data_IF_485784206240
#
_entry.id   IF_485784206240
#
_cell.length_a   1.000
_cell.length_b   1.000
_cell.length_c   1.000
_cell.angle_alpha   90.00
_cell.angle_beta   90.00
_cell.angle_gamma   90.00
#
_symmetry.space_group_name_H-M   'P 1'
#
loop_
_entity.id
_entity.type
_entity.pdbx_description
1 polymer ?
#
# COMPACT_ATOMS: atom_id res chain seq x y z
N UNK A 1 1.19 -7.80 26.23
CA UNK A 1 0.13 -7.28 26.35
C UNK A 1 -1.09 -8.07 25.19
N UNK A 2 -2.29 -8.07 25.57
CA UNK A 2 -3.01 -8.84 24.54
C UNK A 2 -3.73 -7.36 23.67
N UNK A 3 -4.06 -8.00 22.15
CA UNK A 3 -4.59 -7.03 21.38
C UNK A 3 -6.12 -6.23 22.55
N UNK A 4 -6.45 -7.26 22.95
CA UNK A 4 -7.95 -6.91 23.58
C UNK A 4 -7.07 -5.87 24.88
N UNK A 5 -5.84 -5.63 25.44
CA UNK A 5 -5.33 -5.17 26.21
C UNK A 5 -5.16 -3.74 25.90
N UNK A 6 -5.01 -4.11 24.17
CA UNK A 6 -4.43 -2.48 23.55
C UNK A 6 -5.69 -2.01 22.83
N UNK A 7 -6.93 -2.57 22.73
CA UNK A 7 -8.12 -1.65 22.14
C UNK A 7 -8.63 -1.20 23.57
N UNK A 8 -8.23 -1.91 24.63
CA UNK A 8 -9.32 -1.35 26.47
C UNK A 8 -8.40 -0.10 26.61
N UNK A 9 -7.10 0.01 26.59
CA UNK A 9 -6.28 1.16 26.87
C UNK A 9 -5.94 2.30 25.97
N UNK A 10 -6.53 1.88 24.20
CA UNK A 10 -6.36 2.74 23.55
C UNK A 10 -7.12 3.27 22.94
N UNK A 11 -8.54 2.61 22.47
CA UNK A 11 -9.60 2.57 21.43
C UNK A 11 -10.77 2.91 22.36
N UNK A 12 -10.90 3.22 23.58
CA UNK A 12 -12.23 3.69 24.46
C UNK A 12 -12.64 4.33 23.18
N UNK A 13 -14.15 4.40 23.06
CA UNK A 13 -14.89 5.82 22.32
C UNK A 13 -14.61 6.88 22.63
N UNK A 14 -14.28 7.89 21.98
CA UNK A 14 -14.40 9.05 22.18
C UNK A 14 -13.43 9.90 23.45
N UNK A 15 -12.44 8.63 24.11
CA UNK A 15 -11.73 9.18 25.58
C UNK A 15 -10.41 8.75 25.43
N UNK A 16 -10.02 8.07 23.83
CA UNK A 16 -8.60 7.93 24.34
C UNK A 16 -7.67 8.63 24.19
N UNK A 17 -7.21 8.92 25.60
CA UNK A 17 -6.42 10.36 25.66
C UNK A 17 -4.42 10.21 25.00
N UNK A 18 -4.41 8.51 24.20
CA UNK A 18 -3.03 8.24 24.03
C UNK A 18 -3.22 7.59 23.09
N UNK A 19 -1.95 7.66 21.97
CA UNK A 19 -2.06 6.38 20.77
C UNK A 19 -0.77 5.49 21.06
N UNK A 20 -0.68 4.55 21.19
CA UNK A 20 0.83 3.21 21.32
C UNK A 20 1.23 3.70 20.27
N UNK A 21 2.44 3.87 20.19
CA UNK A 21 3.67 3.91 19.40
C UNK A 21 4.38 2.33 19.45
N UNK A 22 4.38 1.26 18.20
CA UNK A 22 4.99 0.42 18.10
C UNK A 22 6.37 0.65 16.97
N UNK A 23 7.25 -0.64 17.22
CA UNK A 23 8.27 -0.75 16.13
C UNK A 23 7.91 -1.43 14.90
N UNK A 24 8.85 -1.66 13.64
CA UNK A 24 7.90 -2.26 12.65
C UNK A 24 8.05 -4.17 13.17
N UNK A 25 8.40 -4.55 14.46
CA UNK A 25 8.09 -5.94 14.78
C UNK A 25 6.62 -5.87 15.28
N UNK A 26 5.99 -4.82 15.82
CA UNK A 26 4.43 -4.61 16.46
C UNK A 26 4.86 -4.61 18.34
N UNK A 27 5.91 -4.13 18.31
CA UNK A 27 6.32 -4.03 19.98
C UNK A 27 6.18 -2.56 20.18
N UNK A 28 5.00 -2.15 20.98
CA UNK A 28 4.86 -1.61 22.13
C UNK A 28 6.18 -0.59 22.37
N UNK A 29 6.51 0.56 21.86
CA UNK A 29 7.93 1.43 22.56
C UNK A 29 7.46 2.42 22.94
N UNK A 30 5.92 3.07 23.26
CA UNK A 30 5.81 4.25 23.77
C UNK A 30 4.42 4.43 23.78
N UNK A 31 4.09 5.74 24.29
CA UNK A 31 2.53 6.18 24.20
C UNK A 31 2.75 7.57 23.73
N UNK A 32 1.88 8.17 22.94
CA UNK A 32 1.57 9.48 22.83
C UNK A 32 0.37 10.14 23.07
N UNK A 33 0.03 11.35 23.52
CA UNK A 33 -1.42 11.62 23.94
C UNK A 33 -2.03 12.34 22.82
N UNK A 34 -3.04 11.79 22.73
CA UNK A 34 -4.17 12.62 21.31
C UNK A 34 -3.60 13.97 21.36
N UNK A 35 -3.49 14.50 22.26
CA UNK A 35 -3.87 16.27 21.51
C UNK A 35 -2.29 16.39 21.62
N UNK A 36 -1.40 15.87 21.66
CA UNK A 36 -0.14 16.28 21.65
C UNK A 36 1.18 15.35 20.47
N UNK A 37 0.57 14.90 19.38
CA UNK A 37 1.37 14.29 18.27
C UNK A 37 2.24 14.99 17.90
N UNK A 38 3.56 15.54 18.38
CA UNK A 38 4.45 16.07 17.97
C UNK A 38 5.41 14.92 17.80
N UNK A 39 5.74 14.94 16.94
CA UNK A 39 7.10 14.24 15.73
C UNK A 39 8.07 15.47 15.99
N UNK A 40 9.27 15.49 17.43
CA UNK A 40 10.48 15.98 17.82
C UNK A 40 10.91 16.50 16.51
N UNK A 41 11.50 15.48 15.52
CA UNK A 41 11.87 15.81 14.58
C UNK A 41 11.41 15.77 12.75
N UNK A 42 10.30 16.03 12.89
CA UNK A 42 8.74 15.67 11.96
C UNK A 42 9.38 16.66 10.72
N UNK A 43 9.70 18.30 11.59
CA UNK A 43 9.92 19.09 10.65
C UNK A 43 8.56 19.90 10.56
N UNK A 44 8.53 20.42 9.32
CA UNK A 44 6.92 21.32 8.48
C UNK A 44 6.11 19.95 8.25
N UNK A 45 4.90 19.99 8.41
CA UNK A 45 4.13 19.21 7.59
C UNK A 45 3.76 20.01 6.38
N UNK A 46 4.23 19.33 4.78
CA UNK A 46 3.68 19.44 3.49
C UNK A 46 2.86 19.29 3.17
N UNK A 47 1.94 18.00 3.08
CA UNK A 47 1.07 17.39 2.63
C UNK A 47 0.41 16.42 3.19
N UNK A 48 -0.78 15.92 2.83
CA UNK A 48 -1.09 14.34 2.82
C UNK A 48 -1.80 14.09 1.80
N UNK A 49 -1.78 12.57 1.67
CA UNK A 49 -2.59 11.65 0.72
C UNK A 49 -3.39 10.77 0.77
N UNK A 50 -4.14 10.22 0.34
CA UNK A 50 -4.94 8.97 0.38
C UNK A 50 -3.74 7.93 -0.11
N UNK A 51 -3.78 6.81 0.87
CA UNK A 51 -3.08 5.39 0.22
C UNK A 51 -4.73 4.32 0.42
N UNK A 52 -5.23 3.47 -0.74
CA UNK A 52 -5.74 3.01 -0.97
C UNK A 52 -5.80 1.86 -2.04
N UNK A 53 -6.26 0.58 -1.81
CA UNK A 53 -6.63 -0.60 -2.35
C UNK A 53 -7.59 -1.54 -2.29
N UNK A 54 -6.89 -2.45 -3.48
CA UNK A 54 -8.19 -3.54 -3.50
C UNK A 54 -9.42 -2.85 -3.98
N UNK A 55 -9.94 -2.15 -5.13
CA UNK A 55 -11.08 -2.21 -4.91
C UNK A 55 -12.38 -3.09 -5.49
N UNK A 56 -12.02 -3.75 -6.11
CA UNK A 56 -12.21 -5.14 -6.69
C UNK A 56 -14.20 -4.66 -7.12
N UNK A 57 -14.52 -3.77 -7.27
CA UNK A 57 -15.15 -3.61 -8.66
C UNK A 57 -16.06 -4.20 -9.19
N UNK A 58 -17.57 -5.12 -9.14
CA UNK A 58 -18.40 -5.66 -9.46
C UNK A 58 -18.63 -6.60 -8.49
N UNK A 59 -17.80 -6.71 -6.78
CA UNK A 59 -17.93 -7.56 -6.17
C UNK A 59 -19.22 -6.95 -5.43
N UNK A 60 -19.79 -7.44 -4.08
CA UNK A 60 -20.71 -6.80 -3.31
C UNK A 60 -20.38 -5.81 -2.68
N UNK A 61 -20.84 -4.52 -2.75
CA UNK A 61 -20.95 -3.28 -1.83
C UNK A 61 -19.76 -2.75 -2.28
N UNK A 62 -18.19 -3.27 -3.60
CA UNK A 62 -17.47 -2.38 -3.74
C UNK A 62 -17.95 -1.05 -4.22
N UNK A 63 -18.88 -0.78 -4.85
CA UNK A 63 -19.13 0.72 -5.45
C UNK A 63 -19.34 1.29 -4.19
N UNK A 64 -20.12 1.22 -3.30
CA UNK A 64 -20.53 2.21 -1.87
C UNK A 64 -19.57 2.08 -0.72
N UNK A 65 -18.26 1.51 -1.44
CA UNK A 65 -17.28 1.29 -0.32
C UNK A 65 -15.98 2.17 -0.73
N UNK A 66 -16.44 2.19 -2.02
CA UNK A 66 -15.30 3.09 -3.13
C UNK A 66 -15.33 4.50 -3.06
N UNK A 67 -16.76 4.72 -3.20
CA UNK A 67 -17.72 5.91 -2.79
C UNK A 67 -17.23 6.72 -1.54
N UNK A 68 -17.26 5.67 -0.34
CA UNK A 68 -17.45 5.96 1.19
C UNK A 68 -15.85 6.69 1.36
N UNK A 69 -14.74 5.57 0.52
CA UNK A 69 -13.52 6.20 1.15
C UNK A 69 -13.10 7.15 0.19
N UNK A 70 -13.69 7.36 -0.77
CA UNK A 70 -13.04 8.72 -1.62
C UNK A 70 -13.80 10.35 -0.91
N UNK A 71 -14.87 10.06 -0.15
CA UNK A 71 -15.72 10.95 -0.02
C UNK A 71 -15.00 11.13 1.12
N UNK A 72 -14.99 10.50 2.20
CA UNK A 72 -13.78 10.71 3.42
C UNK A 72 -12.54 10.83 3.29
N UNK A 73 -11.64 10.63 2.22
CA UNK A 73 -10.19 11.19 1.54
C UNK A 73 -10.29 12.60 1.54
N UNK A 74 -11.93 13.04 0.79
CA UNK A 74 -11.46 14.44 0.07
C UNK A 74 -12.34 15.44 1.23
N UNK A 75 -12.78 14.56 2.84
CA UNK A 75 -13.13 15.63 3.39
C UNK A 75 -11.90 15.70 4.31
N UNK A 76 -11.02 14.89 4.75
CA UNK A 76 -9.64 14.46 5.11
C UNK A 76 -8.81 15.80 4.77
N UNK A 77 -9.24 16.49 3.51
CA UNK A 77 -8.30 17.32 2.79
C UNK A 77 -6.87 16.81 2.03
N UNK A 78 -6.77 15.73 1.85
CA UNK A 78 -5.69 15.05 0.81
C UNK A 78 -5.61 15.63 -0.11
N UNK A 79 -4.56 16.28 -0.71
CA UNK A 79 -3.98 16.51 -2.00
C UNK A 79 -4.28 15.83 -3.59
N UNK A 80 -4.63 14.53 -3.05
CA UNK A 80 -4.97 13.31 -3.83
C UNK A 80 -4.50 11.96 -3.33
N UNK A 81 -5.20 11.41 -3.99
CA UNK A 81 -5.18 9.92 -3.54
C UNK A 81 -4.86 8.62 -4.54
N UNK A 82 -3.31 7.73 -3.90
CA UNK A 82 -3.09 6.66 -4.37
C UNK A 82 -3.76 5.55 -4.36
N UNK A 83 -4.20 4.78 -5.59
CA UNK A 83 -5.03 3.51 -5.46
C UNK A 83 -3.78 2.49 -5.46
N UNK A 84 -3.79 1.58 -4.85
CA UNK A 84 -2.52 0.43 -4.84
C UNK A 84 -3.07 -0.79 -5.95
N UNK A 85 -3.67 -0.86 -6.82
CA UNK A 85 -4.22 -1.85 -7.96
C UNK A 85 -5.29 -2.84 -7.31
N UNK A 86 -5.89 -4.00 -8.07
CA UNK A 86 -6.88 -4.36 -7.97
C UNK A 86 -8.51 -3.30 -7.77
N UNK A 87 -8.12 -2.46 -9.11
CA UNK A 87 -9.39 -1.60 -9.22
C UNK A 87 -10.50 -2.26 -9.69
N UNK A 88 -10.38 -3.52 -10.33
CA UNK A 88 -11.55 -3.92 -10.73
C UNK A 88 -11.36 -5.86 -10.10
N UNK A 89 -12.83 -6.51 -9.88
CA UNK A 89 -12.68 -7.81 -10.07
C UNK A 89 -12.30 -8.98 -10.73
N UNK A 90 -12.14 -8.47 -12.38
CA UNK A 90 -11.97 -9.23 -13.56
C UNK A 90 -11.67 -8.41 -14.45
N UNK A 91 -10.76 -7.28 -14.28
CA UNK A 91 -10.22 -6.40 -15.55
C UNK A 91 -10.94 -5.93 -17.00
N UNK A 92 -12.06 -6.41 -16.97
CA UNK A 92 -12.72 -6.23 -18.02
C UNK A 92 -13.14 -4.52 -18.25
N UNK A 93 -13.68 -4.28 -19.61
CA UNK A 93 -14.26 -3.01 -20.49
C UNK A 93 -15.21 -2.43 -19.52
N UNK A 94 -16.38 -2.98 -19.16
CA UNK A 94 -17.37 -2.52 -18.44
C UNK A 94 -16.92 -2.46 -17.25
N UNK A 95 -16.08 -3.19 -16.58
CA UNK A 95 -15.61 -2.61 -15.08
C UNK A 95 -15.08 -1.92 -14.80
N UNK A 96 -13.75 -1.89 -15.68
CA UNK A 96 -13.55 -0.78 -16.03
C UNK A 96 -13.91 0.80 -16.29
N UNK A 97 -14.61 0.78 -17.16
CA UNK A 97 -15.76 1.92 -17.39
C UNK A 97 -16.05 2.64 -16.48
N UNK A 98 -16.56 1.26 -15.44
CA UNK A 98 -17.37 1.68 -14.37
C UNK A 98 -16.51 2.29 -13.64
N UNK A 99 -15.59 2.04 -12.99
CA UNK A 99 -14.62 2.51 -12.34
C UNK A 99 -13.97 4.10 -12.63
N UNK A 100 -13.67 4.51 -13.59
CA UNK A 100 -13.88 5.47 -14.91
C UNK A 100 -14.87 6.05 -14.00
N UNK A 101 -16.53 5.65 -14.12
CA UNK A 101 -17.19 7.04 -14.01
C UNK A 101 -17.82 7.23 -12.74
N UNK A 102 -17.20 6.22 -11.56
CA UNK A 102 -17.08 6.43 -10.34
C UNK A 102 -16.28 7.45 -9.99
N UNK A 103 -15.05 7.40 -10.44
CA UNK A 103 -14.06 8.39 -10.21
C UNK A 103 -14.49 9.70 -10.53
N UNK A 104 -14.83 9.81 -11.87
CA UNK A 104 -15.48 11.06 -12.53
C UNK A 104 -16.44 11.81 -11.60
N UNK A 105 -17.14 11.48 -11.07
CA UNK A 105 -18.73 11.45 -10.57
C UNK A 105 -18.66 12.25 -9.04
N UNK A 106 -17.05 10.74 -8.02
CA UNK A 106 -16.86 11.44 -6.74
C UNK A 106 -15.46 12.17 -6.48
N UNK A 107 -14.43 11.51 -7.37
CA UNK A 107 -13.25 12.10 -6.29
C UNK A 107 -13.25 13.67 -7.03
N UNK A 108 -12.90 14.57 -5.75
CA UNK A 108 -12.76 15.72 -5.80
C UNK A 108 -11.30 16.26 -6.11
N UNK A 109 -10.17 15.36 -5.85
CA UNK A 109 -9.20 15.50 -5.80
C UNK A 109 -8.24 13.95 -6.94
N UNK A 110 -7.41 14.52 -7.17
CA UNK A 110 -6.62 13.51 -8.26
C UNK A 110 -6.73 12.06 -7.94
N UNK A 111 -7.05 11.71 -8.73
CA UNK A 111 -6.31 9.90 -8.32
C UNK A 111 -5.22 9.11 -9.23
N UNK A 112 -4.26 8.38 -8.68
CA UNK A 112 -2.85 7.77 -9.04
C UNK A 112 -3.49 6.71 -9.02
N UNK A 113 -3.60 5.72 -9.93
CA UNK A 113 -3.81 4.41 -9.42
C UNK A 113 -3.07 3.62 -10.26
N UNK A 114 -2.70 2.49 -10.06
CA UNK A 114 -1.92 1.33 -10.45
C UNK A 114 -2.95 0.50 -11.14
N UNK A 115 -2.51 -0.85 -11.94
CA UNK A 115 -3.54 -1.87 -11.96
C UNK A 115 -2.94 -3.04 -11.03
N UNK A 116 -3.57 -3.93 -10.60
CA UNK A 116 -3.09 -5.08 -9.76
C UNK A 116 -3.61 -6.06 -10.43
N UNK A 117 -3.44 -7.78 -10.00
CA UNK A 117 -3.85 -8.95 -10.88
C UNK A 117 -5.01 -8.94 -11.32
N UNK A 118 -6.17 -8.27 -10.74
CA UNK A 118 -7.67 -8.97 -11.07
C UNK A 118 -7.98 -7.85 -12.01
N UNK A 119 -7.01 -7.27 -12.43
CA UNK A 119 -7.04 -5.61 -13.19
C UNK A 119 -6.59 -6.63 -14.77
N UNK A 120 -5.84 -8.01 -14.76
CA UNK A 120 -4.95 -8.24 -15.84
C UNK A 120 -5.79 -9.61 -16.53
N UNK A 121 -6.78 -10.37 -15.55
CA UNK A 121 -7.34 -11.05 -15.69
C UNK A 121 -7.83 -11.38 -17.28
N UNK A 122 -8.51 -10.37 -17.68
CA UNK A 122 -9.07 -10.23 -18.82
C UNK A 122 -7.63 -10.25 -19.57
N UNK A 123 -7.17 -10.96 -20.27
CA UNK A 123 -5.24 -11.02 -21.11
C UNK A 123 -5.92 -10.74 -22.30
N UNK A 124 -5.74 -9.08 -22.10
CA UNK A 124 -5.84 -8.18 -23.68
C UNK A 124 -4.05 -8.00 -23.53
N UNK A 125 -3.76 -8.92 -25.05
CA UNK A 125 -2.43 -8.19 -25.31
C UNK A 125 -1.70 -6.74 -25.24
N UNK A 126 -3.38 -5.84 -25.27
CA UNK A 126 -2.90 -4.43 -25.04
C UNK A 126 -3.45 -4.29 -23.93
N UNK A 127 -3.10 -4.41 -22.65
CA UNK A 127 -3.52 -4.64 -21.02
C UNK A 127 -3.17 -2.84 -20.67
N UNK A 128 -1.83 -2.51 -21.02
CA UNK A 128 -1.40 -1.21 -21.26
C UNK A 128 -1.94 -0.24 -21.81
N UNK A 129 -2.47 0.20 -22.93
CA UNK A 129 -3.42 1.06 -23.44
C UNK A 129 -4.75 0.72 -22.69
N UNK A 130 -5.44 -0.47 -22.35
CA UNK A 130 -6.77 -0.57 -21.58
C UNK A 130 -6.80 0.09 -20.94
N UNK A 131 -5.71 -0.17 -19.46
CA UNK A 131 -5.40 0.86 -17.84
C UNK A 131 -5.69 2.07 -18.36
N UNK A 132 -4.73 2.51 -19.33
CA UNK A 132 -4.45 3.93 -19.47
C UNK A 132 -5.43 4.92 -20.40
N UNK A 133 -6.65 4.01 -21.11
CA UNK A 133 -7.75 4.36 -20.92
C UNK A 133 -8.82 4.75 -19.77
N UNK A 134 -9.02 3.98 -19.22
CA UNK A 134 -9.67 4.08 -18.01
C UNK A 134 -9.08 4.85 -16.81
N UNK A 135 -8.01 4.36 -15.97
CA UNK A 135 -7.14 5.18 -15.40
C UNK A 135 -6.62 6.71 -15.56
N UNK A 136 -6.95 6.85 -17.00
CA UNK A 136 -6.03 8.00 -17.60
C UNK A 136 -4.83 8.56 -17.24
N UNK A 137 -4.04 7.95 -17.29
CA UNK A 137 -2.67 7.59 -16.55
C UNK A 137 -1.87 6.28 -17.66
N UNK A 138 -0.45 6.02 -17.85
CA UNK A 138 0.28 5.28 -18.57
C UNK A 138 0.32 4.44 -17.45
N UNK A 139 0.47 3.21 -18.12
CA UNK A 139 0.70 1.57 -17.25
C UNK A 139 1.68 2.36 -16.21
N UNK A 140 2.82 2.53 -16.05
CA UNK A 140 3.47 2.73 -15.40
C UNK A 140 4.27 4.11 -15.22
N UNK A 141 4.62 5.19 -14.06
CA UNK A 141 3.98 6.45 -14.54
C UNK A 141 4.81 7.53 -13.21
N UNK A 142 5.59 8.33 -13.16
CA UNK A 142 5.94 9.64 -12.13
C UNK A 142 4.64 10.57 -11.76
N UNK A 143 4.23 10.87 -10.81
CA UNK A 143 3.74 11.77 -10.16
C UNK A 143 4.87 12.71 -9.34
N UNK A 144 5.03 14.33 -9.54
CA UNK A 144 5.75 15.06 -8.63
C UNK A 144 5.05 15.85 -7.71
N UNK A 145 4.91 15.11 -6.01
CA UNK A 145 5.01 16.66 -5.11
C UNK A 145 5.77 17.25 -4.21
N UNK A 146 5.68 18.70 -4.62
CA UNK A 146 6.97 19.17 -3.98
C UNK A 146 8.11 18.74 -4.44
N UNK A 147 9.07 17.97 -3.27
CA UNK A 147 10.37 18.05 -4.01
C UNK A 147 9.97 16.29 -3.73
N UNK A 148 9.04 15.35 -3.74
CA UNK A 148 8.77 13.85 -3.50
C UNK A 148 8.17 13.56 -4.67
N UNK A 149 8.61 11.96 -5.10
CA UNK A 149 7.98 11.62 -6.36
C UNK A 149 8.06 10.25 -6.15
N UNK A 150 6.55 9.95 -6.81
CA UNK A 150 5.23 9.09 -6.57
C UNK A 150 5.78 8.44 -8.02
N UNK A 151 6.24 7.00 -7.42
CA UNK A 151 6.24 5.94 -9.06
C UNK A 151 5.48 5.19 -8.51
N UNK A 152 4.69 5.06 -9.83
CA UNK A 152 3.59 3.88 -10.06
C UNK A 152 3.48 2.56 -11.06
N UNK A 153 3.77 1.54 -10.49
CA UNK A 153 4.12 0.32 -11.60
C UNK A 153 2.91 -0.49 -11.13
N UNK A 154 2.29 -0.28 -12.66
CA UNK A 154 1.49 -1.58 -12.94
C UNK A 154 1.41 -2.93 -12.65
N UNK A 155 0.46 -4.17 -12.78
CA UNK A 155 1.26 -5.57 -13.04
C UNK A 155 0.82 -5.82 -14.47
N UNK A 156 1.61 -6.29 -15.17
CA UNK A 156 1.57 -7.19 -16.50
C UNK A 156 0.33 -8.27 -16.11
N UNK A 157 1.01 -9.46 -15.40
CA UNK A 157 0.24 -10.51 -15.62
C UNK A 157 1.07 -11.07 -14.13
N UNK A 158 0.08 -12.12 -13.47
CA UNK A 158 0.59 -13.11 -12.84
C UNK A 158 1.91 -13.57 -13.05
N UNK A 159 2.65 -14.07 -12.58
CA UNK A 159 4.21 -14.69 -12.58
C UNK A 159 4.78 -13.95 -12.99
N UNK A 160 4.79 -12.78 -14.03
CA UNK A 160 5.75 -12.11 -14.98
C UNK A 160 5.42 -10.49 -14.29
N UNK A 161 5.61 -10.14 -12.96
CA UNK A 161 4.86 -8.95 -12.91
C UNK A 161 5.23 -7.76 -13.51
N UNK A 162 6.50 -7.43 -13.75
CA UNK A 162 6.88 -6.47 -14.69
C UNK A 162 7.51 -6.56 -16.19
N UNK A 163 7.20 -5.60 -17.31
CA UNK A 163 8.10 -6.14 -18.52
C UNK A 163 9.59 -5.86 -18.17
N UNK A 164 10.65 -6.18 -18.76
CA UNK A 164 11.79 -5.79 -18.68
C UNK A 164 12.11 -4.22 -19.01
N UNK A 165 11.42 -3.32 -20.17
CA UNK A 165 11.64 -2.05 -20.30
C UNK A 165 10.62 -1.16 -19.31
N UNK A 166 9.67 -1.72 -18.21
CA UNK A 166 9.22 -1.16 -16.47
C UNK A 166 9.98 -1.45 -15.61
N UNK A 167 10.74 -2.45 -15.61
CA UNK A 167 11.55 -2.69 -14.69
C UNK A 167 13.05 -1.78 -14.61
N UNK A 168 13.67 -1.89 -15.82
CA UNK A 168 14.17 -0.99 -16.74
C UNK A 168 14.12 0.83 -16.06
N UNK A 169 12.89 1.10 -16.64
CA UNK A 169 12.85 2.55 -16.51
C UNK A 169 12.71 2.47 -14.86
N UNK A 170 12.37 1.81 -13.75
CA UNK A 170 11.66 2.16 -12.90
C UNK A 170 13.13 2.09 -11.67
N UNK A 171 14.42 1.64 -12.12
CA UNK A 171 15.55 1.42 -11.94
C UNK A 171 16.47 3.16 -12.89
N UNK A 172 15.99 3.19 -13.57
CA UNK A 172 16.53 4.57 -14.17
C UNK A 172 15.54 5.86 -13.12
N UNK A 173 14.22 5.72 -13.44
CA UNK A 173 13.60 6.60 -12.50
C UNK A 173 14.24 6.82 -11.22
N UNK A 174 14.72 5.39 -10.10
CA UNK A 174 15.38 5.88 -8.84
C UNK A 174 16.40 6.17 -9.00
N UNK A 175 17.33 6.01 -9.98
CA UNK A 175 18.69 6.54 -10.20
C UNK A 175 18.78 8.06 -10.18
N UNK A 176 17.21 8.55 -11.17
CA UNK A 176 17.40 9.69 -11.28
C UNK A 176 16.72 10.62 -10.21
N UNK A 177 16.12 10.04 -9.18
CA UNK A 177 15.58 10.84 -8.19
C UNK A 177 16.31 10.29 -6.93
N UNK A 178 17.41 9.54 -7.04
CA UNK A 178 18.20 9.07 -5.71
C UNK A 178 18.25 9.85 -4.94
N UNK A 179 18.56 11.13 -4.66
CA UNK A 179 18.63 12.18 -3.39
C UNK A 179 17.14 12.73 -3.24
N UNK A 180 15.72 12.45 -3.65
CA UNK A 180 14.55 12.42 -3.46
C UNK A 180 13.89 11.58 -2.66
N UNK A 181 12.98 11.67 -1.76
CA UNK A 181 11.83 10.98 -1.14
C UNK A 181 10.87 10.36 -2.34
N UNK A 182 11.41 9.28 -2.49
CA UNK A 182 10.34 8.45 -3.69
C UNK A 182 9.09 7.49 -2.88
N UNK A 183 7.69 7.79 -2.96
CA UNK A 183 7.07 6.91 -3.00
C UNK A 183 6.69 6.09 -3.92
N UNK A 184 6.53 4.16 -3.52
CA UNK A 184 6.73 3.73 -4.96
C UNK A 184 5.20 2.77 -4.32
N UNK A 185 4.52 2.85 -5.92
CA UNK A 185 3.40 2.02 -5.65
C UNK A 185 3.16 0.72 -6.49
N UNK A 186 2.84 -0.34 -5.76
CA UNK A 186 2.36 -1.52 -6.61
C UNK A 186 2.08 -2.76 -6.23
N UNK A 187 1.28 -3.43 -6.78
CA UNK A 187 0.44 -3.78 -5.89
C UNK A 187 0.47 -5.23 -4.86
N UNK A 188 1.56 -5.92 -5.53
CA UNK A 188 1.76 -7.59 -4.93
C UNK A 188 3.42 -7.07 -3.76
N UNK A 189 2.67 -7.59 -3.34
CA UNK A 189 3.57 -7.88 -1.57
C UNK A 189 4.86 -8.95 -2.23
N UNK A 190 5.80 -8.52 -1.15
CA UNK A 190 7.26 -8.80 -1.46
C UNK A 190 8.06 -9.82 -0.31
N UNK A 191 6.99 -10.35 0.25
CA UNK A 191 7.42 -11.04 1.05
C UNK A 191 6.75 -12.20 0.95
N UNK A 192 7.09 -13.05 1.85
CA UNK A 192 6.35 -14.38 2.46
C UNK A 192 5.97 -14.49 3.72
N UNK A 193 4.36 -14.70 3.90
CA UNK A 193 4.07 -15.04 5.79
C UNK A 193 4.49 -16.05 5.56
N UNK A 194 4.96 -16.11 6.54
CA UNK A 194 5.51 -17.92 6.86
C UNK A 194 5.29 -18.52 8.08
N UNK A 195 4.55 -17.67 8.54
CA UNK A 195 4.03 -17.83 9.92
C UNK A 195 2.56 -18.34 10.34
N UNK A 196 2.44 -19.56 11.15
CA UNK A 196 1.18 -20.40 11.25
C UNK A 196 -0.18 -18.81 12.11
N UNK A 197 0.42 -18.17 12.33
CA UNK A 197 0.04 -17.30 13.81
C UNK A 197 -1.75 -16.65 12.78
N UNK A 198 -1.80 -16.23 11.15
CA UNK A 198 -1.97 -15.96 9.96
C UNK A 198 -3.54 -16.68 9.78
N UNK A 199 -3.78 -17.57 10.24
CA UNK A 199 -4.48 -18.87 9.66
C UNK A 199 -3.37 -19.23 8.33
N UNK A 200 -3.69 -20.18 7.74
CA UNK A 200 -3.24 -20.58 6.55
C UNK A 200 -3.39 -19.79 5.92
N UNK A 201 -3.96 -18.67 5.48
CA UNK A 201 -4.42 -17.42 4.57
C UNK A 201 -2.66 -17.43 3.83
N UNK A 202 -1.63 -18.04 4.52
CA UNK A 202 -0.38 -17.04 4.87
C UNK A 202 0.60 -16.84 3.39
N UNK A 203 0.81 -17.82 3.03
CA UNK A 203 2.26 -18.72 2.52
C UNK A 203 1.10 -18.76 0.69
N UNK A 204 -0.13 -19.01 0.78
CA UNK A 204 -0.20 -19.34 -0.51
C UNK A 204 -0.92 -18.13 -1.39
N UNK A 205 -1.54 -17.45 -0.98
CA UNK A 205 -1.85 -15.85 -1.69
C UNK A 205 -1.01 -14.89 -2.21
N UNK A 206 0.80 -15.16 -1.57
CA UNK A 206 1.28 -14.32 -1.40
C UNK A 206 2.80 -14.62 -2.92
N UNK A 207 2.47 -16.27 -2.95
CA UNK A 207 3.68 -16.39 -3.95
C UNK A 207 3.22 -16.35 -5.42
N UNK A 208 1.90 -16.62 -5.62
CA UNK A 208 1.11 -16.34 -6.70
C UNK A 208 1.67 -15.20 -8.02
N UNK A 209 2.21 -13.90 -7.04
CA UNK A 209 2.51 -12.88 -7.99
C UNK A 209 4.01 -12.77 -8.30
N UNK A 210 4.54 -13.88 -7.79
CA UNK A 210 6.28 -13.41 -7.81
C UNK A 210 6.29 -15.41 -8.48
N UNK A 211 5.82 -16.06 -9.20
CA UNK A 211 6.12 -17.45 -10.07
C UNK A 211 7.16 -16.87 -11.24
N UNK A 212 7.33 -18.06 -11.40
CA UNK A 212 8.43 -18.10 -12.68
C UNK A 212 9.55 -16.56 -12.81
N UNK A 213 9.28 -16.30 -13.37
CA UNK A 213 10.39 -14.84 -14.25
C UNK A 213 10.00 -13.78 -12.80
N UNK A 214 9.04 -13.99 -12.43
CA UNK A 214 8.79 -13.14 -11.38
C UNK A 214 9.88 -13.55 -10.21
N UNK A 215 10.35 -14.71 -9.46
CA UNK A 215 11.28 -14.40 -8.95
C UNK A 215 12.18 -13.83 -9.22
N UNK A 216 12.76 -13.91 -10.45
CA UNK A 216 14.02 -13.06 -10.78
C UNK A 216 14.15 -11.40 -10.50
N UNK A 217 12.61 -11.34 -10.84
CA UNK A 217 11.98 -9.72 -11.38
C UNK A 217 11.99 -9.45 -9.68
N UNK A 218 11.32 -10.26 -8.34
CA UNK A 218 11.32 -10.04 -7.07
C UNK A 218 12.54 -9.64 -6.55
N UNK A 219 13.93 -10.40 -7.06
CA UNK A 219 14.96 -10.32 -6.01
C UNK A 219 15.52 -8.63 -6.55
N UNK A 220 15.72 -8.01 -8.43
CA UNK A 220 15.77 -7.01 -8.82
C UNK A 220 15.02 -5.84 -7.73
N UNK A 221 13.53 -5.84 -7.52
CA UNK A 221 12.96 -4.72 -7.47
C UNK A 221 13.16 -4.61 -5.48
N UNK A 222 13.39 -5.94 -4.81
CA UNK A 222 13.65 -5.71 -3.41
C UNK A 222 15.22 -5.24 -3.28
N UNK A 223 16.01 -5.15 -4.20
CA UNK A 223 17.39 -4.83 -4.60
C UNK A 223 17.58 -3.24 -4.41
N UNK A 224 16.95 -3.51 -5.80
CA UNK A 224 16.58 -1.46 -6.03
C UNK A 224 15.84 -0.98 -4.85
N UNK A 225 14.62 -1.24 -4.29
CA UNK A 225 14.15 -0.51 -2.89
C UNK A 225 15.16 -0.54 -1.49
N UNK A 226 16.13 -1.92 -1.39
CA UNK A 226 17.04 -1.36 -0.30
C UNK A 226 17.88 -1.09 -0.73
N UNK A 227 18.79 -0.35 -2.15
CA UNK A 227 20.12 0.48 -2.49
C UNK A 227 19.35 2.06 -2.23
N UNK A 228 18.29 2.31 -2.62
CA UNK A 228 17.45 3.06 -2.84
C UNK A 228 16.89 3.80 -1.34
N UNK A 229 17.59 4.15 -0.59
CA UNK A 229 16.75 4.26 1.01
C UNK A 229 15.92 5.14 1.00
N UNK A 230 15.85 6.12 0.04
CA UNK A 230 15.12 7.26 0.28
C UNK A 230 13.46 6.55 -0.14
N UNK A 231 13.32 5.81 -0.77
CA UNK A 231 11.55 5.28 -1.18
C UNK A 231 11.00 4.01 -0.21
N UNK A 232 9.71 4.46 -0.33
CA UNK A 232 9.00 3.94 0.62
C UNK A 232 7.72 3.19 -0.14
N UNK A 233 8.05 1.88 -0.55
CA UNK A 233 7.16 0.73 -0.93
C UNK A 233 5.83 0.89 -0.30
N UNK A 234 4.59 1.19 -1.23
CA UNK A 234 3.38 1.11 -1.18
C UNK A 234 2.44 -0.49 -1.78
N UNK A 235 2.49 -1.21 -0.97
CA UNK A 235 1.53 -2.11 -1.53
C UNK A 235 0.02 -3.00 -1.01
N UNK A 236 -0.75 -3.52 -1.51
CA UNK A 236 -2.19 -4.01 -1.44
C UNK A 236 -1.74 -5.87 -1.48
N UNK A 237 -2.75 -6.29 -1.98
CA UNK A 237 -2.89 -7.63 -2.86
C UNK A 237 -3.58 -8.77 -1.61
N UNK A 238 -3.16 -8.44 -0.18
CA UNK A 238 -3.53 -9.62 0.70
C UNK A 238 -5.03 -9.21 1.03
N UNK A 239 -5.35 -8.25 1.01
CA UNK A 239 -6.95 -7.64 1.83
C UNK A 239 -6.99 -7.93 3.54
N UNK A 240 -5.68 -8.17 3.69
CA UNK A 240 -5.46 -8.21 5.29
C UNK A 240 -5.99 -6.92 6.13
N UNK A 241 -6.89 -7.17 6.75
CA UNK A 241 -7.34 -5.61 7.71
C UNK A 241 -6.04 -5.08 8.52
N UNK A 242 -6.08 -4.08 8.61
CA UNK A 242 -4.50 -3.77 10.02
C UNK A 242 -4.78 -4.69 11.10
N UNK A 243 -5.83 -4.96 11.90
CA UNK A 243 -5.71 -5.55 12.91
C UNK A 243 -5.35 -7.03 12.66
N UNK A 244 -5.05 -7.92 11.63
CA UNK A 244 -4.90 -9.16 11.32
C UNK A 244 -3.26 -8.69 11.31
N UNK A 245 -3.05 -7.79 10.15
CA UNK A 245 -1.52 -7.50 10.34
C UNK A 245 -0.83 -7.18 11.20
N UNK A 246 -1.28 -6.94 12.07
CA UNK A 246 -0.44 -6.27 12.92
C UNK A 246 -0.67 -7.48 14.43
N UNK A 247 -1.38 -8.78 14.06
CA UNK A 247 -1.33 -10.15 14.70
C UNK A 247 -0.11 -11.02 13.84
N UNK A 248 0.06 -10.41 12.95
CA UNK A 248 0.99 -11.78 11.87
C UNK A 248 1.99 -10.80 12.11
N UNK A 249 3.43 -11.36 11.47
CA UNK A 249 4.67 -11.16 11.59
C UNK A 249 4.66 -9.86 10.57
N UNK A 250 3.97 -9.67 9.79
CA UNK A 250 3.65 -8.36 8.72
C UNK A 250 2.91 -7.78 9.56
N UNK A 251 3.99 -6.28 9.91
CA UNK A 251 3.29 -5.35 10.55
C UNK A 251 2.79 -4.31 9.27
N UNK A 252 1.57 -3.59 9.68
CA UNK A 252 1.11 -2.77 8.75
C UNK A 252 2.60 -1.42 7.80
N UNK A 253 3.82 -1.75 8.38
CA UNK A 253 5.07 -1.43 8.21
C UNK A 253 5.87 -2.11 8.25
N UNK A 254 6.64 -2.30 7.47
CA UNK A 254 8.08 -3.18 7.62
C UNK A 254 9.24 -2.81 7.40
N UNK A 255 10.56 -2.50 7.94
CA UNK A 255 11.77 -2.26 7.46
C UNK A 255 12.82 -3.53 7.36
N UNK A 256 12.04 -4.85 7.71
CA UNK A 256 12.95 -5.66 8.11
C UNK A 256 14.03 -6.65 7.24
N UNK A 257 13.70 -6.14 5.70
CA UNK A 257 14.26 -6.36 4.84
C UNK A 257 15.56 -5.35 4.19
N UNK A 258 15.27 -4.37 5.16
CA UNK A 258 16.45 -3.08 4.13
C UNK A 258 16.40 -2.02 3.74
N UNK A 259 14.31 -2.19 3.19
CA UNK A 259 13.77 -1.47 2.70
C UNK A 259 12.56 -0.97 3.42
N UNK A 260 11.66 0.04 3.18
CA UNK A 260 10.55 0.23 4.22
C UNK A 260 9.27 0.18 3.14
N UNK A 261 8.87 -0.66 3.30
CA UNK A 261 7.07 -1.22 2.97
C UNK A 261 5.76 -1.01 3.82
N UNK A 262 4.41 -0.62 3.47
CA UNK A 262 3.77 -0.21 3.96
C UNK A 262 2.88 -1.16 3.09
N UNK A 263 1.77 -2.04 4.10
CA UNK A 263 0.62 -3.02 3.72
C UNK A 263 -0.63 -2.52 3.88
N UNK A 264 -1.60 -2.14 2.48
CA UNK A 264 -2.57 -1.36 2.71
C UNK A 264 -3.48 -2.31 2.52
N UNK A 265 -4.92 -2.06 3.51
CA UNK A 265 -5.74 -2.67 3.91
C UNK A 265 -6.81 -3.07 2.28
N UNK A 266 -7.66 -3.90 1.95
CA UNK A 266 -8.55 -3.64 0.85
C UNK A 266 -9.68 -2.26 1.17
N UNK A 267 -10.29 -2.04 0.15
CA UNK A 267 -11.62 -0.92 0.71
C UNK A 267 -13.03 -1.45 0.52
N UNK A 268 -12.84 -3.15 -0.41
CA UNK A 268 -14.10 -3.42 -0.46
C UNK A 268 -14.11 -4.82 -0.13
N UNK A 269 -13.19 -5.44 0.28
CA UNK A 269 -12.65 -6.95 0.29
C UNK A 269 -12.14 -7.22 1.73
N UNK A 270 -11.59 -6.58 3.01
CA UNK A 270 -10.71 -7.27 3.71
C UNK A 270 -11.07 -7.97 4.81
N UNK A 271 -10.16 -8.88 4.67
CA UNK A 271 -10.37 -10.23 5.28
C UNK A 271 -9.94 -10.36 6.92
N UNK A 272 -10.63 -11.07 7.44
CA UNK A 272 -10.72 -11.03 9.21
C UNK A 272 -10.49 -12.66 8.96
N UNK A 273 -10.11 -12.92 10.45
CA UNK A 273 -10.22 -14.16 11.71
C UNK A 273 -11.10 -14.86 11.36
N UNK A 274 -11.61 -16.39 10.60
CA UNK A 274 -12.73 -16.58 10.98
C UNK A 274 -13.41 -17.41 11.95
N UNK A 275 -11.81 -18.08 13.26
CA UNK A 275 -11.97 -18.48 14.08
C UNK A 275 -11.95 -19.92 13.97
N UNK A 276 -11.69 -20.46 12.49
CA UNK A 276 -11.64 -21.68 11.89
C UNK A 276 -9.91 -22.08 11.76
N UNK A 277 -9.16 -22.97 12.30
CA UNK A 277 -8.07 -23.35 12.40
C UNK A 277 -7.72 -24.40 11.30
N UNK A 278 -9.00 -24.52 10.26
CA UNK A 278 -8.97 -25.92 9.23
C UNK A 278 -8.90 -24.66 7.74
N UNK A 279 -9.25 -23.58 7.92
CA UNK A 279 -9.82 -23.01 6.64
C UNK A 279 -8.42 -21.93 5.59
N UNK A 280 -8.09 -22.50 4.65
CA UNK A 280 -6.95 -21.71 3.99
C UNK A 280 -7.06 -20.72 3.56
N UNK A 281 -7.99 -19.98 3.76
CA UNK A 281 -8.48 -18.32 3.40
C UNK A 281 -9.76 -17.38 4.61
N UNK A 282 -8.61 -16.80 5.18
CA UNK A 282 -9.85 -16.06 5.87
C UNK A 282 -11.21 -15.40 5.56
N UNK A 283 -12.35 -15.53 5.81
CA UNK A 283 -13.38 -15.19 5.50
C UNK A 283 -13.34 -13.55 5.11
N UNK A 284 -14.33 -12.77 4.18
CA UNK A 284 -14.32 -11.80 4.20
C UNK A 284 -15.25 -11.37 4.54
N UNK A 285 -15.17 -9.46 5.41
CA UNK A 285 -15.59 -8.52 6.12
C UNK A 285 -16.47 -7.88 4.84
N UNK A 286 -17.34 -8.05 4.32
CA UNK A 286 -18.00 -7.51 3.35
C UNK A 286 -18.62 -6.26 3.86
N UNK A 287 -18.40 -5.85 5.53
CA UNK A 287 -18.95 -4.76 6.07
C UNK A 287 -17.97 -3.42 6.05
N UNK A 288 -16.64 -4.43 5.96
CA UNK A 288 -15.00 -3.60 6.44
C UNK A 288 -14.98 -2.77 5.18
N UNK A 289 -14.21 -1.57 5.39
CA UNK A 289 -13.32 -1.02 4.51
C UNK A 289 -12.13 -0.18 5.66
N UNK A 290 -11.08 -0.07 4.79
CA UNK A 290 -9.60 0.37 5.60
C UNK A 290 -8.84 0.64 4.67
N UNK A 291 -8.13 1.30 4.79
CA UNK A 291 -7.23 2.50 4.13
C UNK A 291 -6.06 3.80 5.14
N UNK A 292 -4.87 4.26 4.63
CA UNK A 292 -4.87 5.07 4.98
C UNK A 292 -5.24 6.33 4.88
N UNK A 293 -5.07 7.69 5.53
CA UNK A 293 -4.38 8.86 5.54
C UNK A 293 -2.65 9.22 5.64
N UNK A 294 -2.21 9.66 4.73
CA UNK A 294 -0.61 9.51 5.05
C UNK A 294 0.21 11.06 4.80
N UNK A 295 0.04 11.21 6.17
CA UNK A 295 0.76 12.94 6.43
C UNK A 295 2.11 12.31 5.95
N UNK A 296 2.33 14.02 5.42
CA UNK A 296 3.80 14.00 4.73
C UNK A 296 4.55 15.34 5.35
N UNK A 297 6.02 14.92 6.13
CA UNK A 297 6.38 16.16 6.64
C UNK A 297 7.76 16.34 6.18
N UNK A 298 8.65 17.19 6.00
CA UNK A 298 10.00 17.27 6.12
C UNK A 298 11.18 16.19 6.06
N UNK A 299 10.84 15.50 7.38
CA UNK A 299 11.64 14.73 7.66
C UNK A 299 11.44 13.15 7.76
N UNK A 300 10.24 12.86 7.53
CA UNK A 300 9.11 11.71 7.49
C UNK A 300 7.81 11.19 6.95
N UNK A 301 6.96 10.60 7.43
CA UNK A 301 5.46 10.51 7.05
C UNK A 301 4.91 9.78 8.44
N UNK A 302 3.74 10.15 8.69
CA UNK A 302 2.46 9.37 9.52
C UNK A 302 1.58 9.08 8.96
N UNK A 303 1.65 7.80 8.92
CA UNK A 303 0.80 6.57 8.33
C UNK A 303 -0.32 6.35 9.31
N UNK A 304 -1.63 7.12 8.97
CA UNK A 304 -3.10 6.88 9.87
C UNK A 304 -3.95 5.79 9.20
N UNK A 305 -4.26 4.66 10.12
CA UNK A 305 -4.86 4.21 9.36
C UNK A 305 -6.14 4.39 9.68
N UNK A 306 -7.29 4.21 8.46
CA UNK A 306 -8.73 4.39 8.72
C UNK A 306 -9.46 3.13 8.51
N UNK A 307 -10.63 3.20 9.39
CA UNK A 307 -11.95 2.36 9.32
C UNK A 307 -13.05 3.52 8.55
N UNK A 308 -13.34 2.70 7.15
CA UNK A 308 -13.66 4.11 6.25
C UNK A 308 -15.66 3.72 6.94
N UNK A 309 -15.50 2.93 7.03
CA UNK A 309 -17.21 2.79 7.57
C UNK A 309 -17.59 3.07 8.89
N UNK A 310 -16.90 3.09 9.84
CA UNK A 310 -17.03 3.75 11.02
C UNK A 310 -16.58 5.33 11.35
N UNK A 311 -15.41 5.71 10.67
CA UNK A 311 -15.21 6.96 10.13
C UNK A 311 -13.74 7.38 11.20
N UNK A 312 -13.05 6.23 11.75
CA UNK A 312 -12.74 6.09 12.84
C UNK A 312 -11.18 5.99 12.43
N UNK A 313 -10.47 6.77 13.47
CA UNK A 313 -8.75 6.81 13.08
C UNK A 313 -8.31 5.21 13.77
N UNK A 314 -7.53 4.19 13.23
CA UNK A 314 -7.05 3.17 14.08
C UNK A 314 -5.57 3.21 14.70
N UNK A 315 -5.91 3.17 15.89
CA UNK A 315 -4.84 3.52 16.67
C UNK A 315 -3.57 2.41 16.19
N UNK A 316 -4.23 1.04 16.39
CA UNK A 316 -3.17 0.40 15.81
C UNK A 316 -2.33 -0.12 14.66
N UNK A 317 -2.65 1.37 13.72
CA UNK A 317 -2.13 1.32 12.33
C UNK A 317 -1.69 2.73 12.02
N UNK A 318 -1.01 3.26 13.57
CA UNK A 318 -0.76 4.37 13.16
C UNK A 318 1.12 4.89 13.92
N UNK A 319 1.69 4.57 12.43
CA UNK A 319 3.52 4.65 12.70
C UNK A 319 3.63 6.03 11.75
N UNK A 320 5.31 6.13 12.45
CA UNK A 320 5.94 7.01 12.36
C UNK A 320 6.90 6.61 11.18
N UNK A 321 7.31 7.25 10.04
CA UNK A 321 8.63 6.60 9.40
C UNK A 321 8.95 7.50 8.90
N UNK A 322 10.62 7.34 10.00
CA UNK A 322 11.72 8.04 9.03
C UNK A 322 12.06 8.22 7.96
N UNK A 323 11.86 9.16 7.04
CA UNK A 323 12.25 9.39 5.46
C UNK A 323 13.42 10.84 5.47
N UNK A 324 13.91 11.05 6.40
CA UNK A 324 15.26 11.58 6.33
C UNK A 324 15.89 11.69 5.05
N UNK A 325 16.24 12.33 3.95
CA UNK A 325 16.75 12.05 3.17
C UNK A 325 18.32 11.79 3.03
N UNK A 326 18.69 10.42 2.38
CA UNK A 326 20.07 10.23 2.50
C UNK A 326 20.93 10.30 1.40
N UNK A 327 22.14 10.33 1.49
CA UNK A 327 22.85 11.00 -0.03
C UNK A 327 23.44 9.47 -0.67
N UNK A 328 22.63 9.38 -1.86
CA UNK A 328 22.93 8.04 -2.68
C UNK A 328 23.73 8.19 -3.69
N UNK A 329 24.89 7.96 -3.58
CA UNK A 329 26.06 8.34 -4.67
C UNK A 329 25.23 7.60 -6.13
N UNK A 330 25.99 8.31 -7.49
CA UNK A 330 25.30 8.08 -8.44
C UNK A 330 26.23 6.63 -9.25
N UNK A 331 25.47 5.68 -9.78
CA UNK A 331 25.98 4.72 -10.24
C UNK A 331 26.66 3.63 -9.15
N UNK A 332 26.05 3.48 -8.06
CA UNK A 332 26.16 2.48 -6.95
C UNK A 332 25.94 1.63 -6.99
N UNK A 333 24.40 1.61 -7.87
CA UNK A 333 23.10 0.55 -7.64
C UNK A 333 24.42 -1.19 -8.62
N UNK A 334 24.52 -1.62 -8.23
CA UNK A 334 24.92 -3.45 -8.82
C UNK A 334 24.19 -4.57 -8.23
N UNK A 335 23.43 -5.20 -8.82
CA UNK A 335 22.57 -6.50 -8.97
C UNK A 335 23.67 -7.87 -8.01
N UNK A 336 23.29 -8.65 -7.75
CA UNK A 336 23.88 -9.86 -7.56
C UNK A 336 24.82 -10.11 -7.88
N UNK A 337 25.48 -9.88 -9.46
CA UNK A 337 26.30 -10.52 -10.34
C UNK A 337 27.08 -9.61 -10.45
N UNK A 338 26.85 -8.29 -9.98
CA UNK A 338 27.85 -7.11 -9.81
C UNK A 338 28.13 -6.04 -11.35
N UNK A 339 27.16 -6.55 -12.22
CA UNK A 339 26.16 -6.14 -13.06
C UNK A 339 25.05 -5.26 -13.25
N UNK A 340 25.06 -4.11 -14.11
CA UNK A 340 23.79 -3.28 -13.89
C UNK A 340 22.75 -4.25 -15.09
N UNK A 341 22.26 -5.52 -14.69
CA UNK A 341 21.11 -6.36 -15.54
C UNK A 341 19.80 -5.86 -14.83
N UNK A 342 19.58 -4.85 -15.41
CA UNK A 342 18.14 -4.91 -14.61
C UNK A 342 16.90 -5.37 -16.06
#
# INVERSE_FOLDING_TARGET
MTYSDFIAENVAPKEAKRIGVYNSKGNRVGQIPLGSLSFPNAGQKLYSFGAISDVHLSVADSESDFIRALNYLDSSKVAFTCICGDLTNSGNDTQLARYKSLVDANAKTPIYAVAGNHDTYTYNDDIESQISTYAGKPFYYTVTQGNDVFIMLGIKSEGALFTATELQWFYETLEANRNKRCFVFQHCFTGYATTPTCGNANGMYYSYCWSGEGQTQLTVFKSLLAHYKNSVFFHGHSHLKFRLQAACDYANFDDSEGYKSVHIPSISRPRQEDGSDSDTSPDYDDAGSEGFVVDVYANGIHLRGRDFVKGDFLPIASYWVDTTLQTVAAGTYKDSTGTITV
#
